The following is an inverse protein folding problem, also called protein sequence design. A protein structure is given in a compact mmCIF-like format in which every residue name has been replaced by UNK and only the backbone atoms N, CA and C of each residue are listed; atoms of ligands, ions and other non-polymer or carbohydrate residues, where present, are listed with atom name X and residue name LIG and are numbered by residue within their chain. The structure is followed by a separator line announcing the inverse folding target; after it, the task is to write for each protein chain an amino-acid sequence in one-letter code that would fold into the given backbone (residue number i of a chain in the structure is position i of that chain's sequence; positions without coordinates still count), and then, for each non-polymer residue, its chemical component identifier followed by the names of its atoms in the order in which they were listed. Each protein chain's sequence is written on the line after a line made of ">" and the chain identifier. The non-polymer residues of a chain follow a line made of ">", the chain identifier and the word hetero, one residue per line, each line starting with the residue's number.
data_IF_016550990945
#
_entry.id   IF_016550990945
#
_cell.length_a   1.000
_cell.length_b   1.000
_cell.length_c   1.000
_cell.angle_alpha   90.00
_cell.angle_beta   90.00
_cell.angle_gamma   90.00
#
_symmetry.space_group_name_H-M   'P 1'
#
loop_
_entity.id
_entity.type
_entity.pdbx_description
1 polymer ?
#
# COMPACT_ATOMS: atom_id res chain seq x y z
N UNK A 1 -0.38 -6.67 -4.72
CA UNK A 1 -1.03 -6.13 -5.31
C UNK A 1 -0.54 -4.78 -5.32
N UNK A 2 -0.56 -4.21 -6.78
CA UNK A 2 -0.15 -2.76 -6.97
C UNK A 2 -0.96 -1.46 -6.99
N UNK A 3 0.04 -0.63 -5.83
CA UNK A 3 -0.73 0.09 -5.47
C UNK A 3 0.12 1.47 -6.22
N UNK A 4 -0.53 2.87 -5.85
CA UNK A 4 -0.16 4.30 -6.60
C UNK A 4 -0.25 4.82 -5.24
N UNK A 5 0.25 5.42 -4.40
CA UNK A 5 0.52 6.23 -3.08
C UNK A 5 -0.03 7.33 -3.12
N UNK A 6 -1.15 7.60 -3.13
CA UNK A 6 -1.81 9.35 -3.36
C UNK A 6 -1.78 10.47 -2.55
N UNK A 7 -1.20 10.30 -0.99
CA UNK A 7 -0.55 11.19 -0.40
C UNK A 7 0.57 10.95 0.64
N UNK A 8 1.40 11.81 0.93
CA UNK A 8 2.97 11.65 1.21
C UNK A 8 3.12 12.29 2.52
N UNK A 9 2.48 11.28 3.96
CA UNK A 9 3.37 12.00 4.85
C UNK A 9 3.75 10.61 5.56
N UNK A 10 4.53 9.98 4.90
CA UNK A 10 5.23 8.79 5.64
C UNK A 10 6.95 8.90 4.57
N UNK A 11 7.95 9.33 5.39
CA UNK A 11 9.20 9.59 4.73
C UNK A 11 9.90 8.23 3.92
N UNK A 12 10.55 8.07 3.05
CA UNK A 12 10.95 7.14 2.28
C UNK A 12 9.98 6.47 1.38
N UNK A 13 8.66 7.93 0.79
CA UNK A 13 8.03 6.94 -0.39
C UNK A 13 7.92 8.61 -1.10
N UNK A 14 8.33 8.04 -2.14
CA UNK A 14 7.94 9.27 -3.24
C UNK A 14 6.79 9.34 -3.87
N UNK A 15 6.12 10.41 -4.35
CA UNK A 15 4.41 10.58 -4.80
C UNK A 15 4.90 10.19 -6.00
N UNK A 16 3.52 9.55 -6.91
CA UNK A 16 3.66 9.04 -8.22
C UNK A 16 4.58 8.06 -8.73
N UNK A 17 5.05 7.53 -8.12
CA UNK A 17 5.67 6.33 -7.79
C UNK A 17 5.17 5.10 -7.85
N UNK A 18 4.88 3.99 -8.80
CA UNK A 18 3.96 2.68 -8.24
C UNK A 18 4.85 1.87 -7.41
N UNK A 19 4.30 1.30 -6.41
CA UNK A 19 4.81 0.46 -5.67
C UNK A 19 3.88 -0.95 -5.58
N UNK A 20 4.39 -1.96 -5.33
CA UNK A 20 4.74 -3.27 -4.76
C UNK A 20 4.13 -3.47 -3.31
N UNK A 21 2.86 -4.48 -2.88
CA UNK A 21 2.70 -4.01 -1.85
C UNK A 21 2.29 -5.73 -1.43
N UNK A 22 2.41 -6.07 -0.60
CA UNK A 22 2.27 -7.52 0.56
C UNK A 22 1.22 -7.52 1.98
N UNK A 23 1.01 -8.36 2.01
CA UNK A 23 0.14 -8.96 3.25
C UNK A 23 -0.98 -7.47 3.55
N UNK A 24 -2.10 -7.45 2.32
CA UNK A 24 -2.60 -6.60 2.17
C UNK A 24 -3.88 -7.39 3.07
N UNK A 25 -4.84 -6.53 3.94
CA UNK A 25 -5.57 -6.79 4.88
C UNK A 25 -6.91 -5.65 5.11
N UNK A 26 -7.87 -5.91 4.72
CA UNK A 26 -8.81 -5.13 4.55
C UNK A 26 -9.49 -5.73 5.81
N UNK A 27 -10.07 -4.36 7.06
CA UNK A 27 -11.11 -3.96 7.96
C UNK A 27 -11.35 -2.97 7.92
N UNK A 28 -13.11 -3.53 7.86
CA UNK A 28 -13.93 -2.39 7.58
C UNK A 28 -14.10 -1.53 6.28
N UNK A 29 -12.94 -0.07 5.80
CA UNK A 29 -12.85 0.47 4.76
C UNK A 29 -11.66 1.04 4.99
N UNK A 30 -10.61 0.56 5.74
CA UNK A 30 -9.16 0.47 6.25
C UNK A 30 -8.29 -0.48 5.51
N UNK A 31 -7.35 -0.46 4.74
CA UNK A 31 -6.53 -0.87 4.47
C UNK A 31 -5.37 -0.92 5.42
N UNK A 32 -4.55 -1.95 5.69
CA UNK A 32 -3.14 -2.58 6.32
C UNK A 32 -2.69 -3.16 5.54
N UNK A 33 -1.28 -2.59 5.21
CA UNK A 33 -0.29 -3.80 4.03
C UNK A 33 0.74 -3.22 4.15
N UNK A 34 1.92 -4.44 3.67
CA UNK A 34 3.11 -3.80 3.81
C UNK A 34 3.61 -3.51 2.57
N UNK A 35 4.71 -2.52 2.79
CA UNK A 35 5.60 -1.81 1.50
C UNK A 35 7.03 -1.89 1.54
N UNK A 36 7.57 -1.94 0.33
CA UNK A 36 9.01 -1.55 0.11
C UNK A 36 9.33 -0.26 0.40
N UNK A 37 10.28 0.54 1.03
CA UNK A 37 10.54 1.85 0.79
C UNK A 37 11.37 1.70 -0.28
N UNK A 38 11.62 3.26 -0.42
CA UNK A 38 12.90 3.21 -1.22
C UNK A 38 14.15 3.24 -0.82
N UNK A 39 14.72 2.64 0.18
CA UNK A 39 15.55 2.58 1.37
C UNK A 39 15.92 1.19 0.80
N UNK A 40 14.54 0.47 1.00
CA UNK A 40 14.53 -1.05 0.80
C UNK A 40 13.94 -2.08 2.11
N UNK A 41 13.19 -0.93 3.42
CA UNK A 41 13.04 -1.43 4.50
C UNK A 41 11.58 -2.08 3.82
N UNK A 42 11.06 -2.69 4.33
CA UNK A 42 9.68 -3.01 4.89
C UNK A 42 8.71 -2.39 6.03
N UNK A 43 8.02 -1.39 5.85
CA UNK A 43 7.11 -0.97 6.65
C UNK A 43 5.49 -1.06 6.52
N UNK A 44 4.81 -1.13 7.72
CA UNK A 44 3.34 -1.34 7.87
C UNK A 44 2.70 -0.21 7.56
N UNK A 45 1.71 -0.09 6.16
CA UNK A 45 1.04 1.43 5.88
C UNK A 45 -0.58 0.84 6.25
N UNK A 46 -1.25 1.47 7.12
CA UNK A 46 -2.73 2.03 7.31
C UNK A 46 -2.99 2.99 6.28
N UNK A 47 -3.92 3.00 5.06
CA UNK A 47 -4.09 3.93 3.88
C UNK A 47 -5.61 3.64 3.82
N UNK A 48 -6.21 4.79 3.94
CA UNK A 48 -7.86 5.25 2.91
C UNK A 48 -7.43 5.97 2.06
N UNK A 49 -6.04 5.91 1.28
CA UNK A 49 -5.82 7.00 0.41
C UNK A 49 -4.23 6.29 -0.61
N UNK A 50 -4.68 4.96 -1.60
CA UNK A 50 -4.09 4.48 -2.22
C UNK A 50 -5.30 4.71 -3.41
N UNK A 51 -4.56 4.35 -4.86
CA UNK A 51 -5.41 3.79 -5.85
C UNK A 51 -4.67 2.27 -6.04
N UNK A 52 -5.32 1.10 -6.24
CA UNK A 52 -5.34 0.10 -6.56
C UNK A 52 -5.38 0.35 -7.95
N UNK A 53 -4.22 -0.30 -8.60
CA UNK A 53 -3.88 -0.06 -10.17
C UNK A 53 -3.66 -1.61 -10.27
N UNK A 54 -3.84 -2.96 -9.86
CA UNK A 54 -4.14 -3.63 -9.79
C UNK A 54 -3.43 -5.24 -9.15
N UNK A 55 -3.79 -6.28 -9.11
CA UNK A 55 -3.38 -7.40 -8.90
C UNK A 55 -4.99 -7.64 -7.31
N UNK A 56 -5.30 -9.35 -8.01
CA UNK A 56 -5.94 -9.97 -6.55
C UNK A 56 -6.12 -9.43 -5.54
N UNK A 57 -7.14 -8.79 -4.74
CA UNK A 57 -7.76 -8.60 -3.59
C UNK A 57 -8.39 -10.27 -3.59
N UNK A 58 -7.96 -10.94 -2.22
CA UNK A 58 -8.54 -12.12 -1.98
C UNK A 58 -8.88 -11.98 -0.49
N UNK A 59 -10.18 -11.24 -1.07
CA UNK A 59 -11.09 -11.10 0.13
C UNK A 59 -11.46 -12.58 0.95
N UNK A 60 -10.88 -13.13 1.37
CA UNK A 60 -11.12 -14.52 1.89
C UNK A 60 -12.45 -14.43 2.92
N UNK A 61 -13.33 -14.17 2.81
CA UNK A 61 -14.55 -14.27 3.43
C UNK A 61 -14.64 -15.21 5.19
#
# INVERSE_FOLDING_TARGET
>A
MIVKCINDMVDGISMGNIYKIYNVIKRNDIYSYWLKDDYGVFNEFKADRFEILGGYINDSK
#
